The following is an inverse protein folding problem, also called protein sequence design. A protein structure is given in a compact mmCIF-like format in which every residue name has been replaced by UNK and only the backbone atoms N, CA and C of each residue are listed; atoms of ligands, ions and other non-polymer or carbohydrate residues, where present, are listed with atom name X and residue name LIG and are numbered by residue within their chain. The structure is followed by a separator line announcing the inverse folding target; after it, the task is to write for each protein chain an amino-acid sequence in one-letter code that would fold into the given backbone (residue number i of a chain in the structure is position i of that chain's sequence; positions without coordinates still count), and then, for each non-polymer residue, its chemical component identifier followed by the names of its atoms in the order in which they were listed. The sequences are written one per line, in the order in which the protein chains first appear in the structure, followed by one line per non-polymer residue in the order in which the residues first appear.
data_IF_786722242628
#
_entry.id   IF_786722242628
#
_cell.length_a   1.000
_cell.length_b   1.000
_cell.length_c   1.000
_cell.angle_alpha   90.00
_cell.angle_beta   90.00
_cell.angle_gamma   90.00
#
_symmetry.space_group_name_H-M   'P 1'
#
loop_
_entity.id
_entity.type
_entity.pdbx_description
1 polymer ?
#
# COMPACT_ATOMS: atom_id res chain seq x y z
N UNK A 1 -5.74 -11.70 -21.00
CA UNK A 1 -5.53 -10.71 -21.63
C UNK A 1 -4.27 -10.29 -20.64
N UNK A 2 -3.09 -9.91 -21.08
CA UNK A 2 -1.56 -9.27 -20.65
C UNK A 2 -1.49 -8.39 -20.08
N UNK A 3 -2.58 -7.82 -19.91
CA UNK A 3 -2.56 -6.18 -19.42
C UNK A 3 -2.81 -6.14 -17.55
N UNK A 4 -2.45 -5.26 -16.96
CA UNK A 4 -2.68 -5.26 -15.59
C UNK A 4 -3.80 -4.46 -15.83
N UNK A 5 -4.76 -4.77 -14.59
CA UNK A 5 -5.95 -3.88 -14.36
C UNK A 5 -6.05 -3.27 -13.00
N UNK A 6 -6.19 -1.96 -12.78
CA UNK A 6 -6.26 -1.30 -11.51
C UNK A 6 -7.37 -1.39 -11.18
N UNK A 7 -8.90 -1.45 -10.45
CA UNK A 7 -9.48 -0.64 -10.08
C UNK A 7 -9.87 -0.15 -8.45
N UNK A 8 -10.33 0.40 -8.15
CA UNK A 8 -11.87 0.66 -6.87
C UNK A 8 -12.27 -0.73 -6.70
N UNK A 9 -12.32 -1.54 -5.63
CA UNK A 9 -13.16 -2.31 -5.00
C UNK A 9 -13.50 -2.48 -3.54
N UNK A 10 -15.05 -2.98 -3.71
CA UNK A 10 -15.47 -2.90 -2.65
C UNK A 10 -15.10 -1.92 -0.84
N UNK A 11 -15.00 -0.46 -2.07
CA UNK A 11 -14.58 0.69 -1.06
C UNK A 11 -15.25 0.99 -0.37
N UNK A 12 -16.62 1.35 -0.38
CA UNK A 12 -17.78 1.88 0.26
C UNK A 12 -18.87 0.91 0.62
N UNK A 13 -19.57 0.85 2.17
CA UNK A 13 -20.83 -0.10 1.79
C UNK A 13 -22.12 -0.29 0.97
N UNK A 14 -22.51 0.96 0.19
CA UNK A 14 -23.12 1.65 -0.51
C UNK A 14 -22.97 0.82 -1.84
N UNK A 15 -21.56 1.04 -2.19
CA UNK A 15 -21.02 -0.03 -3.70
C UNK A 15 -21.69 -1.70 -3.33
N UNK A 16 -21.40 -1.84 -2.06
CA UNK A 16 -21.75 -3.15 -2.15
C UNK A 16 -22.82 -3.54 -2.26
N UNK A 17 -23.80 -3.16 -1.19
CA UNK A 17 -25.22 -2.73 -1.35
C UNK A 17 -25.72 -2.75 -2.81
N UNK A 18 -25.43 -1.39 -3.37
CA UNK A 18 -26.05 -1.50 -5.16
C UNK A 18 -25.71 -2.51 -5.86
N UNK A 19 -24.54 -2.80 -5.42
CA UNK A 19 -24.12 -4.41 -6.76
C UNK A 19 -25.32 -5.62 -6.06
N UNK A 20 -25.78 -5.72 -4.94
CA UNK A 20 -26.24 -6.92 -4.36
C UNK A 20 -27.31 -6.47 -5.08
N UNK A 21 -28.58 -5.41 -4.70
CA UNK A 21 -29.62 -5.18 -5.58
C UNK A 21 -30.03 -5.21 -6.87
N UNK A 22 -28.78 -4.45 -7.92
CA UNK A 22 -28.77 -4.32 -9.12
C UNK A 22 -28.38 -6.29 -9.45
N UNK A 23 -27.76 -6.72 -9.13
CA UNK A 23 -26.76 -8.34 -9.39
C UNK A 23 -27.15 -9.04 -8.57
N UNK A 24 -27.93 -9.28 -7.54
CA UNK A 24 -27.59 -10.35 -6.26
C UNK A 24 -26.17 -10.85 -5.99
N UNK A 25 -25.03 -10.02 -6.67
CA UNK A 25 -23.72 -10.07 -6.41
C UNK A 25 -23.02 -9.68 -5.45
N UNK A 26 -22.14 -9.52 -5.20
CA UNK A 26 -21.26 -8.66 -4.42
C UNK A 26 -20.19 -7.85 -5.73
N UNK A 27 -19.33 -6.88 -5.83
CA UNK A 27 -18.75 -6.80 -6.83
C UNK A 27 -17.49 -7.19 -6.85
N UNK A 28 -17.01 -8.05 -5.83
CA UNK A 28 -16.16 -9.23 -6.25
C UNK A 28 -16.51 -10.63 -7.00
N UNK A 29 -17.85 -11.04 -6.72
CA UNK A 29 -18.83 -12.41 -7.02
C UNK A 29 -19.19 -11.94 -8.98
N UNK A 30 -19.16 -10.77 -8.95
CA UNK A 30 -19.66 -10.04 -10.27
C UNK A 30 -18.52 -10.40 -11.08
N UNK A 31 -17.31 -9.74 -10.81
CA UNK A 31 -15.81 -10.07 -11.24
C UNK A 31 -15.42 -10.90 -11.61
N UNK A 32 -15.79 -12.47 -10.68
CA UNK A 32 -15.17 -14.10 -10.79
C UNK A 32 -16.17 -14.07 -12.07
N UNK A 33 -17.49 -14.16 -11.88
CA UNK A 33 -17.94 -14.47 -12.66
C UNK A 33 -18.18 -14.08 -14.18
N UNK A 34 -17.61 -12.88 -14.13
CA UNK A 34 -17.05 -12.30 -15.67
C UNK A 34 -15.38 -12.76 -16.47
N UNK A 35 -15.30 -13.40 -15.15
CA UNK A 35 -13.65 -13.71 -15.75
C UNK A 35 -12.55 -12.92 -16.06
N UNK A 36 -12.47 -11.75 -14.45
CA UNK A 36 -12.07 -10.52 -15.23
C UNK A 36 -11.01 -10.77 -13.76
N UNK A 37 -11.15 -11.61 -12.70
CA UNK A 37 -9.81 -12.21 -11.33
C UNK A 37 -9.01 -12.46 -12.28
N UNK A 38 -8.07 -11.96 -11.31
CA UNK A 38 -6.76 -12.68 -11.68
C UNK A 38 -5.38 -12.02 -10.87
N UNK A 39 -4.20 -13.01 -11.28
CA UNK A 39 -2.92 -12.09 -11.38
C UNK A 39 -2.76 -10.57 -11.27
N UNK A 40 -2.99 -10.46 -12.58
CA UNK A 40 -2.95 -9.21 -13.20
C UNK A 40 -3.56 -8.37 -12.65
N UNK A 41 -4.93 -8.52 -11.55
CA UNK A 41 -5.76 -7.48 -11.23
C UNK A 41 -5.47 -7.15 -9.87
N UNK A 42 -5.02 -5.36 -9.73
CA UNK A 42 -4.68 -4.86 -8.64
C UNK A 42 -5.93 -4.02 -7.83
N UNK A 43 -6.71 -4.93 -7.06
CA UNK A 43 -8.18 -4.09 -6.46
C UNK A 43 -7.40 -3.36 -5.45
N UNK A 44 -7.83 -1.83 -5.17
CA UNK A 44 -7.84 -0.89 -4.21
C UNK A 44 -8.46 -0.95 -3.36
N UNK A 45 -8.39 -0.26 -2.28
CA UNK A 45 -9.25 -0.51 -0.69
C UNK A 45 -9.57 -1.62 0.05
N UNK A 46 -10.40 -2.26 -0.81
CA UNK A 46 -11.35 -3.70 -0.67
C UNK A 46 -11.40 -3.79 1.43
N UNK A 47 -12.58 -2.55 1.73
CA UNK A 47 -12.64 -2.48 2.99
C UNK A 47 -13.66 -3.61 3.41
N UNK A 48 -14.93 -3.61 2.29
CA UNK A 48 -16.29 -3.81 2.50
C UNK A 48 -16.09 -5.74 2.00
N UNK A 49 -15.02 -6.87 2.91
CA UNK A 49 -15.07 -7.87 2.19
C UNK A 49 -15.97 -8.64 3.26
N UNK A 50 -16.61 -9.73 2.55
CA UNK A 50 -16.86 -11.13 3.83
C UNK A 50 -15.68 -11.94 4.04
N UNK A 51 -15.57 -12.86 3.89
CA UNK A 51 -15.46 -14.10 4.00
C UNK A 51 -15.18 -14.74 2.54
N UNK A 52 -16.33 -14.82 1.76
CA UNK A 52 -16.41 -15.34 0.67
C UNK A 52 -15.75 -14.57 -0.47
N UNK A 53 -16.08 -13.54 -0.16
CA UNK A 53 -15.32 -12.19 -1.40
C UNK A 53 -13.24 -12.77 -1.07
N UNK A 54 -13.30 -12.60 0.55
CA UNK A 54 -11.72 -13.09 0.73
C UNK A 54 -11.19 -13.99 -0.25
N UNK A 55 -11.92 -15.63 0.28
CA UNK A 55 -11.96 -16.46 -0.67
C UNK A 55 -11.71 -16.60 -2.33
N UNK A 56 -12.69 -15.84 -2.79
CA UNK A 56 -12.71 -16.12 -4.07
C UNK A 56 -11.24 -14.61 -4.68
N UNK A 57 -10.95 -13.80 -3.87
CA UNK A 57 -9.29 -13.03 -4.25
C UNK A 57 -8.20 -13.86 -4.03
N UNK A 58 -8.58 -14.84 -3.12
CA UNK A 58 -6.74 -15.53 -2.67
C UNK A 58 -7.19 -16.49 -4.23
N UNK A 59 -8.01 -17.35 -4.36
CA UNK A 59 -8.40 -18.61 -5.13
C UNK A 59 -7.59 -18.20 -6.99
N UNK A 60 -8.38 -16.18 -7.15
CA UNK A 60 -7.91 -16.03 -8.34
C UNK A 60 -6.46 -15.05 -8.35
N UNK A 61 -5.66 -15.42 -7.15
CA UNK A 61 -4.59 -14.37 -7.04
C UNK A 61 -4.85 -13.01 -7.16
N UNK A 62 -5.57 -12.44 -6.57
CA UNK A 62 -5.87 -10.77 -6.94
C UNK A 62 -4.84 -10.08 -5.89
N UNK A 63 -3.88 -9.23 -6.77
CA UNK A 63 -3.35 -8.19 -5.92
C UNK A 63 -4.43 -6.91 -5.25
N UNK A 64 -4.43 -6.88 -3.41
CA UNK A 64 -4.87 -5.86 -2.92
C UNK A 64 -4.10 -4.78 -2.85
N UNK A 65 -4.44 -3.28 -2.85
CA UNK A 65 -3.86 -1.82 -2.07
C UNK A 65 -4.76 -1.02 -1.47
N UNK A 66 -3.84 -1.65 0.08
CA UNK A 66 -4.56 -0.78 1.33
C UNK A 66 -4.07 0.90 1.17
N UNK A 67 -5.17 1.27 1.01
CA UNK A 67 -5.02 2.98 1.16
C UNK A 67 -5.76 3.51 2.78
N UNK A 68 -4.68 2.95 3.78
CA UNK A 68 -5.40 3.10 4.97
C UNK A 68 -5.72 4.69 5.55
N UNK A 69 -5.42 5.97 5.30
CA UNK A 69 -5.38 7.00 5.20
C UNK A 69 -6.75 7.44 4.12
N UNK A 70 -6.94 7.03 2.84
CA UNK A 70 -7.86 7.67 2.43
C UNK A 70 -9.16 6.72 2.82
N UNK A 71 -9.15 5.69 2.93
CA UNK A 71 -10.11 5.06 3.62
C UNK A 71 -10.87 5.49 5.12
N UNK A 72 -9.29 6.05 5.84
CA UNK A 72 -10.53 6.75 6.89
C UNK A 72 -10.92 8.07 6.82
N UNK A 73 -10.29 9.00 6.09
CA UNK A 73 -10.52 10.19 5.48
C UNK A 73 -11.59 10.63 4.80
N UNK A 74 -12.10 9.43 4.02
CA UNK A 74 -13.89 9.34 3.40
C UNK A 74 -14.34 8.42 4.29
N UNK A 75 -14.44 8.42 5.45
CA UNK A 75 -15.20 7.26 5.99
C UNK A 75 -15.74 6.02 5.13
N UNK A 76 -15.27 5.19 4.53
CA UNK A 76 -15.30 4.51 3.80
C UNK A 76 -15.18 3.12 4.93
N UNK A 77 -14.09 2.95 5.88
CA UNK A 77 -14.09 2.03 6.94
C UNK A 77 -13.02 1.69 6.90
N UNK A 78 -12.67 0.38 7.86
CA UNK A 78 -11.44 -0.44 8.27
C UNK A 78 -11.29 -1.45 7.01
N UNK A 79 -10.60 -1.88 6.75
CA UNK A 79 -9.87 -3.09 5.98
C UNK A 79 -9.75 -4.54 6.54
N UNK A 80 -10.48 -5.50 6.81
CA UNK A 80 -9.65 -6.71 7.09
C UNK A 80 -8.33 -7.19 6.87
N UNK A 81 -7.37 -6.23 6.85
CA UNK A 81 -5.78 -6.87 6.28
C UNK A 81 -5.44 -8.31 7.14
N UNK A 82 -5.85 -8.01 8.10
CA UNK A 82 -5.74 -9.65 9.67
C UNK A 82 -6.28 -10.49 7.80
N UNK A 83 -7.44 -10.66 7.96
CA UNK A 83 -7.96 -11.56 7.58
C UNK A 83 -7.71 -11.99 5.59
N UNK A 84 -7.13 -11.29 5.01
CA UNK A 84 -7.06 -11.09 4.05
C UNK A 84 -5.14 -11.98 4.06
N UNK A 85 -4.46 -11.12 5.07
CA UNK A 85 -2.70 -11.38 5.05
C UNK A 85 -2.96 -12.75 5.64
N UNK A 86 -3.94 -13.22 6.25
CA UNK A 86 -3.98 -14.78 6.85
C UNK A 86 -4.21 -15.81 5.23
N UNK A 87 -4.64 -15.43 4.23
CA UNK A 87 -5.03 -16.26 3.01
C UNK A 87 -3.77 -16.05 2.26
N UNK A 88 -2.44 -15.60 2.29
CA UNK A 88 -1.38 -15.49 1.68
C UNK A 88 -2.01 -14.26 0.43
N UNK A 89 -2.75 -13.59 0.33
CA UNK A 89 -2.90 -12.63 -0.77
C UNK A 89 -2.25 -11.52 -0.25
N UNK A 90 -1.56 -11.00 -1.73
CA UNK A 90 -0.52 -10.19 -1.30
C UNK A 90 -1.44 -9.09 -1.65
N UNK A 91 -0.22 -8.08 -0.57
CA UNK A 91 -0.92 -6.68 -0.15
C UNK A 91 0.27 -5.50 0.17
N UNK A 92 -0.16 -4.25 -1.14
CA UNK A 92 0.61 -3.33 -1.53
C UNK A 92 -0.15 -2.36 -0.36
N UNK A 93 0.93 -1.32 -0.06
CA UNK A 93 0.20 0.46 0.34
C UNK A 93 0.40 1.10 -0.87
N UNK A 94 -0.98 1.88 -0.62
CA UNK A 94 -1.05 3.09 -1.74
C UNK A 94 -1.80 4.49 -0.64
N UNK A 95 -1.01 5.78 -1.28
CA UNK A 95 -1.84 6.63 -0.65
C UNK A 95 -3.18 7.02 -1.51
N UNK A 96 -3.45 6.77 -2.22
CA UNK A 96 -5.05 7.02 -3.44
C UNK A 96 -4.84 8.72 -3.54
N UNK A 97 -5.44 9.26 -3.79
CA UNK A 97 -5.42 10.84 -4.63
C UNK A 97 -4.76 11.85 -3.77
N UNK A 98 -4.44 12.66 -4.28
CA UNK A 98 -4.31 13.86 -3.00
C UNK A 98 -5.35 14.69 -2.71
N UNK A 99 -6.72 14.36 -3.73
CA UNK A 99 -8.32 14.90 -3.09
C UNK A 99 -8.97 13.36 -1.71
N UNK A 100 -8.13 12.38 -1.62
CA UNK A 100 -8.59 11.36 -0.42
C UNK A 100 -7.73 11.57 0.80
N UNK A 101 -6.61 11.66 0.57
CA UNK A 101 -5.54 11.75 1.40
C UNK A 101 -4.68 12.95 1.54
N UNK A 102 -5.06 14.26 0.56
CA UNK A 102 -3.94 15.64 0.72
C UNK A 102 -2.57 15.32 0.90
N UNK A 103 -2.15 14.27 1.44
CA UNK A 103 -0.69 13.50 1.24
C UNK A 103 -0.47 12.49 0.55
N UNK A 104 0.86 13.11 -0.40
CA UNK A 104 1.27 11.69 -1.14
C UNK A 104 2.47 10.87 -0.65
N UNK A 105 2.39 10.78 1.16
CA UNK A 105 3.72 10.54 1.74
C UNK A 105 3.28 8.79 1.94
N UNK A 106 4.29 7.71 1.65
CA UNK A 106 3.67 6.56 1.95
C UNK A 106 4.37 5.98 2.90
N UNK A 107 5.43 6.76 3.72
CA UNK A 107 6.04 6.70 4.97
C UNK A 107 4.87 7.06 6.25
N UNK A 108 4.05 8.20 5.71
CA UNK A 108 2.91 8.08 7.09
C UNK A 108 1.63 6.95 6.45
N UNK A 109 1.85 6.51 5.32
CA UNK A 109 0.73 5.21 5.00
C UNK A 109 1.50 3.48 5.88
N UNK A 110 2.55 3.51 5.59
CA UNK A 110 3.02 2.73 6.43
C UNK A 110 2.86 2.47 7.81
N UNK A 111 3.31 3.59 8.20
CA UNK A 111 2.55 3.64 9.77
C UNK A 111 1.63 3.70 10.60
N UNK A 112 0.56 4.60 9.42
CA UNK A 112 -1.14 4.02 9.69
C UNK A 112 -1.56 2.74 9.46
N UNK A 113 -1.03 2.18 8.36
CA UNK A 113 -1.50 0.53 8.06
C UNK A 113 -1.13 -0.21 9.22
N UNK A 114 0.04 -0.26 9.71
CA UNK A 114 0.56 -0.83 11.34
C UNK A 114 -0.56 -0.46 12.08
N UNK A 115 -0.33 0.88 12.57
CA UNK A 115 -1.16 1.44 13.62
C UNK A 115 -2.50 0.65 13.85
N UNK A 116 -3.02 1.10 12.97
CA UNK A 116 -4.34 1.15 12.31
C UNK A 116 -5.07 -0.34 12.84
N UNK A 117 -3.91 -1.60 11.99
CA UNK A 117 -4.22 -2.98 11.90
C UNK A 117 -4.00 -3.78 13.90
N UNK A 118 -3.21 -2.67 14.55
CA UNK A 118 -2.69 -3.35 15.43
C UNK A 118 -4.06 -3.22 16.30
N UNK A 119 -4.29 -2.18 16.16
CA UNK A 119 -5.30 -1.17 17.30
C UNK A 119 -6.97 -2.59 16.95
N UNK A 120 -7.42 -2.17 15.44
CA UNK A 120 -8.91 -3.08 15.46
C UNK A 120 -8.56 -4.67 15.70
N UNK A 121 -7.42 -5.10 15.69
CA UNK A 121 -6.90 -6.36 15.64
C UNK A 121 -6.60 -7.00 17.34
N UNK A 122 -6.76 -5.81 18.05
CA UNK A 122 -6.35 -5.90 19.27
C UNK A 122 -4.90 -6.82 19.76
N UNK A 123 -4.01 -6.75 18.83
CA UNK A 123 -2.55 -8.09 18.25
C UNK A 123 -1.36 -7.01 18.46
N UNK A 124 -0.62 -6.41 19.30
CA UNK A 124 0.91 -6.03 19.26
C UNK A 124 1.28 -6.29 18.01
N UNK A 125 1.54 -8.09 18.01
CA UNK A 125 2.45 -8.29 16.79
C UNK A 125 1.96 -8.85 16.15
N UNK A 126 0.94 -8.32 15.51
CA UNK A 126 0.20 -8.60 14.07
C UNK A 126 0.72 -7.35 13.37
N UNK A 127 1.33 -7.79 12.11
CA UNK A 127 1.87 -6.85 11.03
C UNK A 127 3.24 -5.84 11.72
N UNK A 128 4.45 -6.30 11.81
CA UNK A 128 5.52 -6.32 12.03
C UNK A 128 6.21 -5.17 11.03
N UNK A 129 6.85 -4.36 11.10
CA UNK A 129 7.69 -3.10 10.69
C UNK A 129 8.20 -3.41 9.06
N UNK A 130 8.62 -4.46 9.53
CA UNK A 130 9.45 -5.25 8.56
C UNK A 130 7.90 -5.58 7.31
N UNK A 131 7.08 -6.06 7.38
CA UNK A 131 5.87 -6.61 6.58
C UNK A 131 5.40 -5.80 6.16
N UNK A 132 5.28 -4.29 7.20
CA UNK A 132 4.74 -2.84 6.39
C UNK A 132 5.62 -2.26 5.17
N UNK A 133 6.97 -2.33 5.13
CA UNK A 133 8.15 -1.90 4.37
C UNK A 133 7.70 -2.71 3.12
N UNK A 134 7.16 -4.22 3.55
CA UNK A 134 7.05 -5.10 2.49
C UNK A 134 5.94 -4.65 1.23
N UNK A 135 5.30 -4.12 2.23
CA UNK A 135 3.98 -3.65 1.38
C UNK A 135 3.98 -2.54 0.60
N UNK A 136 5.08 -1.74 1.25
CA UNK A 136 5.39 -0.66 0.10
C UNK A 136 6.59 -0.58 -0.74
N UNK A 137 7.28 -1.84 -0.82
CA UNK A 137 8.26 -1.76 -1.49
C UNK A 137 7.57 -3.25 -2.16
N UNK A 138 8.46 -4.00 -1.98
CA UNK A 138 8.40 -5.29 -3.18
C UNK A 138 6.97 -6.14 -3.60
N UNK A 139 5.99 -6.08 -2.14
CA UNK A 139 4.48 -5.95 -2.42
C UNK A 139 3.95 -5.50 -3.64
N UNK A 140 4.21 -4.19 -3.57
CA UNK A 140 3.66 -2.98 -4.20
C UNK A 140 3.81 -3.31 -5.94
N UNK A 141 5.65 -4.08 -6.00
CA UNK A 141 5.83 -3.83 -7.20
C UNK A 141 5.43 -5.14 -7.66
N UNK A 142 4.97 -6.17 -7.30
CA UNK A 142 4.51 -7.55 -7.22
C UNK A 142 3.32 -6.98 -8.11
N UNK A 143 2.21 -5.75 -6.96
CA UNK A 143 0.68 -5.56 -7.83
C UNK A 143 0.89 -5.27 -8.72
N UNK A 144 2.01 -4.60 -9.78
CA UNK A 144 2.24 -3.65 -10.77
C UNK A 144 2.46 -4.46 -11.67
N UNK A 145 2.95 -5.75 -11.33
CA UNK A 145 3.69 -6.97 -11.76
C UNK A 145 5.23 -6.65 -12.46
N UNK A 146 5.89 -5.64 -11.61
CA UNK A 146 7.63 -5.02 -11.26
C UNK A 146 7.96 -5.43 -10.51
N UNK A 147 7.73 -6.47 -9.76
CA UNK A 147 8.75 -7.43 -8.98
C UNK A 147 9.91 -7.81 -9.09
N UNK A 148 10.18 -8.10 -10.42
CA UNK A 148 11.54 -8.85 -11.29
C UNK A 148 12.41 -7.77 -11.38
N UNK A 149 11.89 -6.29 -11.85
CA UNK A 149 12.49 -5.05 -11.59
C UNK A 149 13.14 -4.02 -10.58
N UNK A 150 12.00 -4.07 -9.94
CA UNK A 150 12.13 -2.65 -8.90
C UNK A 150 11.54 -3.49 -7.42
N UNK A 151 11.22 -2.93 -6.49
CA UNK A 151 10.81 -3.29 -5.14
C UNK A 151 12.10 -3.54 -4.14
N UNK A 152 12.97 -4.26 -4.34
CA UNK A 152 13.95 -4.80 -3.41
C UNK A 152 15.47 -4.42 -4.30
N UNK A 153 16.35 -4.41 -3.06
CA UNK A 153 17.78 -4.22 -3.49
C UNK A 153 18.49 -5.30 -3.85
N UNK A 154 18.87 -5.88 -5.07
CA UNK A 154 19.18 -7.21 -5.45
C UNK A 154 19.75 -7.34 -6.72
N UNK A 155 20.67 -7.59 -7.30
CA UNK A 155 21.66 -8.10 -8.62
C UNK A 155 20.69 -8.00 -9.70
N UNK A 156 21.00 -7.04 -10.41
CA UNK A 156 19.64 -7.22 -12.41
C UNK A 156 18.47 -6.00 -11.62
N UNK A 157 18.36 -6.12 -10.71
CA UNK A 157 17.08 -4.79 -10.15
C UNK A 157 17.50 -3.39 -10.81
N UNK A 158 16.43 -2.34 -11.21
CA UNK A 158 16.90 -1.27 -11.47
C UNK A 158 17.24 -0.58 -9.45
N UNK A 159 17.87 0.91 -9.65
CA UNK A 159 17.87 1.38 -8.38
C UNK A 159 16.99 2.55 -8.48
N UNK A 160 16.15 1.96 -7.72
CA UNK A 160 14.77 2.67 -7.40
C UNK A 160 15.16 2.66 -5.85
N UNK A 161 16.24 3.49 -5.47
CA UNK A 161 16.62 3.49 -4.05
C UNK A 161 15.95 4.53 -3.03
N UNK A 162 15.61 4.50 -1.88
CA UNK A 162 15.71 5.79 -0.68
C UNK A 162 16.45 5.59 0.44
N UNK A 163 17.44 6.34 0.82
CA UNK A 163 18.48 6.34 1.83
C UNK A 163 17.29 7.34 2.65
N UNK A 164 17.51 7.04 4.02
CA UNK A 164 16.81 7.37 5.32
C UNK A 164 18.10 7.94 6.29
N UNK A 165 17.73 8.73 6.70
CA UNK A 165 18.47 9.33 7.66
C UNK A 165 18.05 9.00 8.72
N UNK A 166 18.32 8.69 9.85
CA UNK A 166 17.51 8.09 11.37
C UNK A 166 18.58 9.08 12.27
N UNK A 167 19.33 9.89 11.88
CA UNK A 167 19.71 10.85 12.98
C UNK A 167 19.50 11.88 14.02
N UNK A 168 18.39 11.74 13.13
CA UNK A 168 17.37 13.39 13.80
C UNK A 168 16.92 12.70 15.32
N UNK A 169 16.73 14.12 16.35
CA UNK A 169 16.64 13.69 18.49
C UNK A 169 15.05 12.69 17.89
N UNK A 170 14.10 12.69 17.38
CA UNK A 170 12.61 11.59 17.16
C UNK A 170 13.32 10.45 17.05
N UNK A 171 14.42 10.03 16.21
CA UNK A 171 14.61 8.75 15.79
C UNK A 171 15.45 8.11 17.09
N UNK A 172 15.98 8.69 17.91
CA UNK A 172 16.96 8.32 19.19
C UNK A 172 16.37 8.18 20.32
N UNK A 173 16.96 7.23 21.15
CA UNK A 173 17.92 5.99 20.85
C UNK A 173 17.31 5.42 19.53
N UNK A 174 18.00 4.68 18.77
CA UNK A 174 17.71 3.66 18.02
C UNK A 174 18.59 2.31 17.75
N UNK A 175 17.46 1.88 19.07
CA UNK A 175 17.66 0.10 18.98
C UNK A 175 17.46 -0.97 17.85
N UNK A 176 16.30 -0.19 16.92
CA UNK A 176 16.10 -1.47 15.69
C UNK A 176 15.53 -0.39 14.60
N UNK A 177 16.33 -0.17 13.31
CA UNK A 177 16.22 1.07 12.35
C UNK A 177 15.02 0.47 12.22
N UNK A 178 14.55 -0.74 11.50
CA UNK A 178 13.39 -0.97 10.90
C UNK A 178 12.06 -0.36 11.94
N UNK A 179 11.94 -0.33 12.90
CA UNK A 179 11.05 -0.04 13.80
C UNK A 179 11.29 1.46 14.03
N UNK A 180 12.67 1.83 14.27
CA UNK A 180 12.49 3.71 14.37
C UNK A 180 12.37 4.17 12.98
N UNK A 181 12.32 3.60 11.54
CA UNK A 181 11.87 4.39 10.52
C UNK A 181 9.93 4.36 10.77
N UNK A 182 9.89 3.28 10.93
CA UNK A 182 8.14 3.24 10.59
C UNK A 182 7.46 3.99 11.89
N UNK A 183 8.03 3.87 13.45
CA UNK A 183 7.31 4.62 14.16
C UNK A 183 7.63 6.50 14.40
N UNK A 184 9.12 6.51 14.30
CA UNK A 184 9.65 7.70 14.30
C UNK A 184 9.72 8.07 13.26
N UNK A 185 10.68 8.26 12.16
CA UNK A 185 10.99 8.85 10.72
C UNK A 185 9.57 9.44 10.17
N UNK A 186 10.25 10.70 9.49
CA UNK A 186 8.95 11.20 8.64
C UNK A 186 9.44 11.54 6.80
N UNK A 187 9.04 12.07 6.28
CA UNK A 187 8.92 12.78 4.89
C UNK A 187 10.78 13.12 5.22
N UNK A 188 10.88 13.95 6.23
CA UNK A 188 11.95 14.32 6.30
C UNK A 188 13.63 13.95 6.63
N UNK A 189 13.23 12.77 7.16
CA UNK A 189 14.57 11.61 7.14
C UNK A 189 14.58 11.37 5.71
N UNK A 190 14.13 11.55 4.68
CA UNK A 190 14.62 11.15 3.49
C UNK A 190 15.74 11.96 2.66
N UNK A 191 16.36 11.36 3.01
CA UNK A 191 17.94 12.61 2.73
C UNK A 191 18.16 11.97 1.05
N UNK A 192 18.02 11.06 0.32
CA UNK A 192 18.41 11.04 -1.10
C UNK A 192 17.39 9.75 -1.82
N UNK A 193 16.94 10.22 -2.91
CA UNK A 193 16.39 9.32 -3.82
C UNK A 193 16.62 8.79 -5.12
N UNK A 194 17.02 7.65 -5.58
CA UNK A 194 17.54 7.04 -7.03
C UNK A 194 15.69 7.04 -7.76
N UNK A 195 16.18 6.90 -9.21
CA UNK A 195 15.27 6.09 -9.65
C UNK A 195 15.88 6.02 -11.08
N UNK A 196 15.88 4.34 -11.04
CA UNK A 196 16.60 4.71 -12.22
C UNK A 196 18.25 4.60 -12.26
N UNK A 197 18.37 4.64 -11.31
CA UNK A 197 19.75 5.10 -10.95
C UNK A 197 20.19 5.93 -10.90
N UNK A 198 19.37 7.34 -11.33
CA UNK A 198 19.30 8.58 -11.50
C UNK A 198 18.90 9.29 -10.24
N UNK A 199 19.49 10.20 -9.57
CA UNK A 199 19.08 11.16 -8.56
C UNK A 199 18.49 11.88 -8.39
N UNK A 200 17.31 11.89 -7.60
CA UNK A 200 16.13 13.10 -7.64
C UNK A 200 16.02 13.73 -6.62
N UNK A 201 16.24 13.03 -5.54
CA UNK A 201 17.13 13.93 -4.29
C UNK A 201 18.19 13.39 -3.80
N UNK A 202 18.49 14.76 -3.24
CA UNK A 202 20.40 14.88 -2.86
C UNK A 202 19.97 15.59 -1.38
N UNK A 203 20.45 14.92 -0.40
CA UNK A 203 20.44 15.98 1.08
C UNK A 203 19.15 16.82 1.27
N UNK A 204 17.93 16.08 1.02
CA UNK A 204 16.69 16.51 1.09
C UNK A 204 16.27 17.52 0.37
N UNK A 205 17.03 17.87 -0.95
CA UNK A 205 16.41 18.72 -1.82
C UNK A 205 15.70 18.16 -3.14
N UNK A 206 15.22 18.56 -3.54
CA UNK A 206 14.90 17.99 -5.32
C UNK A 206 15.90 18.43 -6.20
N UNK A 207 17.00 17.39 -7.37
CA UNK A 207 17.33 17.98 -8.03
C UNK A 207 17.29 18.31 -9.33
N UNK A 208 17.56 19.28 -10.00
CA UNK A 208 17.33 20.59 -11.00
C UNK A 208 15.80 20.86 -11.17
N UNK A 209 15.22 20.63 -10.00
CA UNK A 209 14.21 21.44 -9.80
C UNK A 209 14.27 22.28 -8.60
N UNK A 210 13.55 24.01 -8.92
CA UNK A 210 13.39 25.17 -8.17
C UNK A 210 12.33 25.35 -7.52
N UNK A 211 11.59 24.71 -6.42
CA UNK A 211 10.59 24.31 -5.67
C UNK A 211 10.15 25.74 -5.64
N UNK A 212 11.03 27.26 -5.49
CA UNK A 212 10.33 28.52 -5.18
C UNK A 212 9.67 29.14 -6.37
N UNK A 213 10.10 28.28 -7.64
CA UNK A 213 9.36 28.29 -8.84
C UNK A 213 7.73 27.76 -9.06
N UNK A 214 7.67 26.55 -7.96
CA UNK A 214 6.61 25.68 -8.21
C UNK A 214 5.62 26.04 -7.09
N UNK A 215 5.50 27.21 -5.98
CA UNK A 215 5.23 27.74 -5.26
C UNK A 215 4.10 29.11 -5.65
#
# INVERSE_FOLDING_TARGET
LQMTIHTHLHETLREVEESLQKFNMTPIQRLDKLGILGPNLTAAHCVHLNDADISILEKNQVNVIHNPSSNMKLGSGIANIKGIFAKGINIGLGSDSSASNNRLDIITEIRAALLLQKGVSQDAEFLKPFDAIKMATINAAKAIGLDKNIGSIEYGKRADIVAINLNSIECQPCFDPLSTFVYSADKNSVSHVWVDGNIKVKKNFLVNIDEDKLI
#
